data_IF_420470545734
#
_entry.id   IF_420470545734
#
_cell.length_a   1.000
_cell.length_b   1.000
_cell.length_c   1.000
_cell.angle_alpha   90.00
_cell.angle_beta   90.00
_cell.angle_gamma   90.00
#
_symmetry.space_group_name_H-M   'P 1'
#
loop_
_entity.id
_entity.type
_entity.pdbx_description
1 polymer ?
#
# COMPACT_ATOMS: atom_id res chain seq x y z
N UNK A 1 -11.52 -21.84 9.44
CA UNK A 1 -11.11 -20.43 9.26
C UNK A 1 -12.75 -20.01 9.40
N UNK A 2 -12.41 -19.00 9.95
CA UNK A 2 -13.06 -18.02 10.54
C UNK A 2 -13.39 -16.88 8.80
N UNK A 3 -14.76 -17.15 8.72
CA UNK A 3 -15.15 -16.24 7.66
C UNK A 3 -14.41 -14.86 7.49
N UNK A 4 -13.50 -14.16 6.88
CA UNK A 4 -13.20 -12.94 6.24
C UNK A 4 -14.66 -11.92 6.82
N UNK A 5 -14.87 -11.21 7.71
CA UNK A 5 -15.69 -10.47 7.31
C UNK A 5 -15.62 -8.65 7.05
N UNK A 6 -15.28 -9.21 5.54
CA UNK A 6 -15.82 -8.19 4.93
C UNK A 6 -16.09 -6.65 4.90
N UNK A 7 -17.16 -7.03 5.15
CA UNK A 7 -18.29 -5.41 5.73
C UNK A 7 -17.54 -4.57 7.00
N UNK A 8 -17.03 -5.40 7.80
CA UNK A 8 -16.42 -5.25 8.98
C UNK A 8 -15.32 -4.39 8.80
N UNK A 9 -14.44 -5.01 8.36
CA UNK A 9 -12.83 -4.79 7.69
C UNK A 9 -13.12 -3.38 6.36
N UNK A 10 -13.87 -3.64 6.26
CA UNK A 10 -14.02 -2.11 5.52
C UNK A 10 -14.52 -0.56 6.00
N UNK A 11 -15.34 -0.38 6.79
CA UNK A 11 -15.72 -0.04 8.04
C UNK A 11 -14.44 0.46 8.77
N UNK A 12 -13.67 -0.66 8.95
CA UNK A 12 -12.53 -0.50 9.79
C UNK A 12 -11.65 0.67 9.12
N UNK A 13 -11.45 0.18 7.96
CA UNK A 13 -10.70 1.02 6.73
C UNK A 13 -10.97 2.45 6.82
N UNK A 14 -12.51 3.05 6.45
CA UNK A 14 -13.17 4.02 6.58
C UNK A 14 -12.94 4.46 8.06
N UNK A 15 -12.73 4.43 9.09
CA UNK A 15 -12.73 4.60 10.21
C UNK A 15 -11.72 4.88 10.46
N UNK A 16 -10.69 4.15 10.00
CA UNK A 16 -8.75 4.90 10.35
C UNK A 16 -8.57 5.69 9.36
N UNK A 17 -9.18 5.91 8.10
CA UNK A 17 -8.84 6.91 7.06
C UNK A 17 -9.51 8.06 7.62
N UNK A 18 -10.62 8.44 8.03
CA UNK A 18 -11.45 9.77 8.40
C UNK A 18 -10.46 10.27 9.80
N UNK A 19 -10.00 8.93 10.94
CA UNK A 19 -8.79 9.98 11.32
C UNK A 19 -7.36 10.38 11.29
N UNK A 20 -7.48 10.72 9.89
CA UNK A 20 -6.10 11.28 9.43
C UNK A 20 -6.53 13.00 8.66
N UNK A 21 -5.76 13.65 9.32
CA UNK A 21 -5.44 14.95 8.85
C UNK A 21 -4.40 15.15 7.66
N UNK A 22 -4.82 15.04 6.96
CA UNK A 22 -3.70 15.40 5.75
C UNK A 22 -2.90 16.48 5.98
N UNK A 23 -1.98 16.96 6.19
CA UNK A 23 -1.31 18.06 6.58
C UNK A 23 -0.07 18.55 5.75
N UNK A 24 0.07 17.63 4.55
CA UNK A 24 1.47 18.02 4.06
C UNK A 24 1.85 16.69 3.31
N UNK A 25 3.39 16.39 2.96
CA UNK A 25 3.71 15.13 3.01
C UNK A 25 5.49 15.39 3.00
N UNK A 26 5.48 14.08 3.43
CA UNK A 26 7.01 13.98 4.49
C UNK A 26 7.72 12.37 3.66
N UNK A 27 8.76 12.06 4.17
CA UNK A 27 9.22 10.77 4.12
C UNK A 27 8.80 9.83 4.48
N UNK A 28 9.22 8.85 4.39
CA UNK A 28 8.78 7.73 5.44
C UNK A 28 9.62 7.51 6.13
N UNK A 29 9.26 6.74 7.32
CA UNK A 29 10.86 6.55 8.43
C UNK A 29 11.56 5.00 8.01
N UNK A 30 12.23 5.33 7.16
CA UNK A 30 12.74 4.25 7.35
C UNK A 30 13.70 3.63 8.42
N UNK A 31 14.18 4.67 9.04
CA UNK A 31 14.97 4.29 10.63
C UNK A 31 14.10 3.36 11.27
N UNK A 32 12.75 3.87 11.15
CA UNK A 32 12.19 2.65 12.03
C UNK A 32 12.00 1.19 11.95
N UNK A 33 11.90 1.16 9.95
CA UNK A 33 12.19 -0.27 9.69
C UNK A 33 13.66 -0.71 9.77
N UNK A 34 14.63 0.24 10.06
CA UNK A 34 16.33 -0.58 9.90
C UNK A 34 16.26 -0.84 11.13
N UNK A 35 15.65 -0.40 12.15
CA UNK A 35 15.84 -0.58 13.53
C UNK A 35 15.13 -1.61 14.01
N UNK A 36 13.86 -2.00 13.18
CA UNK A 36 13.11 -3.37 13.63
C UNK A 36 14.01 -4.75 12.91
N UNK A 37 14.61 -4.49 11.67
CA UNK A 37 15.47 -5.17 10.95
C UNK A 37 16.69 -5.88 11.81
N UNK A 38 17.19 -4.69 12.39
CA UNK A 38 18.33 -4.90 13.51
C UNK A 38 18.11 -5.29 14.67
N UNK A 39 16.91 -5.25 15.05
CA UNK A 39 16.21 -5.61 16.01
C UNK A 39 15.71 -7.00 16.11
N UNK A 40 15.60 -7.43 15.06
CA UNK A 40 14.93 -9.14 14.60
C UNK A 40 16.38 -10.01 14.12
N UNK A 41 17.83 -9.23 13.82
CA UNK A 41 18.65 -9.86 13.45
C UNK A 41 19.33 -10.27 14.91
N UNK A 42 19.13 -9.52 16.05
CA UNK A 42 19.81 -9.42 17.28
C UNK A 42 19.41 -10.54 17.95
N UNK A 43 17.93 -10.47 18.10
CA UNK A 43 16.78 -11.24 18.89
C UNK A 43 17.02 -12.79 18.30
N UNK A 44 16.82 -13.03 16.94
CA UNK A 44 17.14 -14.40 16.81
C UNK A 44 18.79 -15.10 16.67
N UNK A 45 19.71 -13.99 17.07
CA UNK A 45 21.15 -15.00 18.14
C UNK A 45 20.67 -15.08 19.34
N UNK A 46 19.78 -14.04 19.66
CA UNK A 46 19.78 -14.91 21.29
C UNK A 46 18.30 -15.37 21.73
N UNK A 47 17.95 -16.08 21.03
CA UNK A 47 16.87 -16.94 21.53
C UNK A 47 17.06 -17.93 21.13
N UNK A 48 16.91 -18.91 22.49
CA UNK A 48 17.34 -20.07 22.47
C UNK A 48 16.13 -21.26 21.94
N UNK A 49 16.71 -22.36 20.83
CA UNK A 49 16.07 -23.07 19.78
C UNK A 49 14.58 -23.59 20.97
N UNK A 50 14.41 -23.79 22.18
CA UNK A 50 13.37 -24.66 22.63
C UNK A 50 12.27 -24.14 22.81
N UNK A 51 12.13 -22.84 22.32
CA UNK A 51 10.55 -22.16 22.00
C UNK A 51 10.01 -21.89 20.21
N UNK A 52 8.95 -22.52 20.22
CA UNK A 52 8.75 -22.34 18.85
C UNK A 52 8.26 -21.24 18.28
N UNK A 53 8.37 -20.24 18.31
CA UNK A 53 8.72 -18.93 18.17
C UNK A 53 10.08 -18.39 18.06
N UNK A 54 11.23 -18.59 18.60
CA UNK A 54 12.37 -18.54 18.56
C UNK A 54 12.95 -19.79 17.76
N UNK A 55 12.73 -20.82 17.55
CA UNK A 55 12.59 -21.53 15.91
C UNK A 55 12.52 -20.86 15.17
N UNK A 56 11.29 -20.18 14.66
CA UNK A 56 10.40 -19.76 13.70
C UNK A 56 11.58 -18.27 13.46
N UNK A 57 11.78 -17.27 14.52
CA UNK A 57 12.62 -16.59 14.25
C UNK A 57 14.21 -16.84 13.51
N UNK A 58 14.69 -17.37 13.99
CA UNK A 58 15.90 -18.37 13.63
C UNK A 58 15.66 -18.30 12.16
N UNK A 59 15.03 -19.28 11.74
CA UNK A 59 14.87 -20.00 10.41
C UNK A 59 14.65 -18.81 9.83
N UNK A 60 13.61 -17.93 9.43
CA UNK A 60 13.14 -17.09 9.01
C UNK A 60 13.92 -15.49 9.37
N UNK A 61 15.02 -15.52 9.81
CA UNK A 61 16.23 -14.57 10.16
C UNK A 61 16.17 -13.40 8.92
N UNK A 62 16.85 -14.32 8.15
CA UNK A 62 17.41 -13.77 6.48
C UNK A 62 16.60 -13.72 5.54
N UNK A 63 15.41 -13.53 5.93
CA UNK A 63 14.31 -13.82 4.96
C UNK A 63 13.15 -12.30 5.83
N UNK A 64 13.08 -11.56 7.20
CA UNK A 64 12.66 -10.71 7.48
C UNK A 64 13.62 -9.41 7.45
N UNK A 65 14.79 -9.74 7.45
CA UNK A 65 16.21 -8.86 7.21
C UNK A 65 16.32 -8.31 5.50
N UNK A 66 16.28 -9.43 4.73
CA UNK A 66 15.90 -8.87 3.26
C UNK A 66 14.51 -8.50 3.47
N UNK A 67 13.31 -8.79 3.57
CA UNK A 67 12.13 -7.79 3.37
C UNK A 67 12.67 -6.38 4.02
N UNK A 68 13.22 -6.62 4.98
CA UNK A 68 12.73 -5.18 5.95
C UNK A 68 14.12 -4.17 4.83
N UNK A 69 15.04 -4.97 4.37
CA UNK A 69 16.14 -3.90 3.24
C UNK A 69 15.01 -3.93 1.96
N UNK A 70 14.27 -4.03 1.85
CA UNK A 70 13.82 -4.02 0.27
C UNK A 70 12.64 -2.69 0.18
N UNK A 71 11.90 -3.10 2.05
CA UNK A 71 11.43 -1.85 2.27
C UNK A 71 11.76 -0.36 2.32
N UNK A 72 12.99 -0.76 2.64
CA UNK A 72 13.94 0.06 2.92
C UNK A 72 14.42 1.05 1.65
N UNK A 73 14.88 0.10 0.73
CA UNK A 73 14.94 0.62 -0.22
C UNK A 73 14.40 1.26 -1.26
N UNK A 74 12.77 0.63 -1.52
CA UNK A 74 12.19 1.07 -2.08
C UNK A 74 10.88 2.51 -1.58
N UNK A 75 11.15 2.62 0.19
CA UNK A 75 10.12 4.00 0.46
C UNK A 75 11.51 4.65 1.21
N UNK A 76 12.99 4.65 0.78
CA UNK A 76 13.73 5.87 1.06
C UNK A 76 13.30 7.20 0.58
N UNK A 77 13.37 6.97 -0.52
CA UNK A 77 12.89 8.60 -1.52
C UNK A 77 11.94 8.99 -1.62
N UNK A 78 10.77 8.39 -1.21
CA UNK A 78 9.40 8.44 -1.55
C UNK A 78 8.52 9.83 -0.40
N UNK A 79 8.42 10.76 -1.57
CA UNK A 79 7.56 11.49 -0.13
C UNK A 79 5.88 11.65 -0.56
N UNK A 80 4.85 10.97 0.47
CA UNK A 80 3.83 10.71 0.44
C UNK A 80 2.92 11.59 1.48
N UNK A 81 1.82 11.47 1.42
CA UNK A 81 0.99 12.19 1.99
C UNK A 81 1.03 12.16 3.56
N UNK A 82 0.99 12.93 4.64
CA UNK A 82 1.15 12.86 6.15
C UNK A 82 0.00 13.58 6.77
N UNK A 83 -0.35 12.74 7.83
CA UNK A 83 -0.91 13.19 9.04
C UNK A 83 -0.06 13.02 10.35
N UNK A 84 0.08 14.11 11.01
CA UNK A 84 0.96 14.53 11.95
C UNK A 84 2.09 13.74 11.51
N UNK A 85 2.74 13.00 12.81
CA UNK A 85 3.96 12.24 12.80
C UNK A 85 4.25 11.28 11.63
N UNK A 86 2.93 10.78 10.95
CA UNK A 86 3.02 9.58 10.21
C UNK A 86 2.74 9.98 8.73
N UNK A 87 2.99 9.06 7.50
CA UNK A 87 2.48 8.94 6.77
C UNK A 87 1.19 8.37 6.55
N UNK A 88 0.34 8.89 5.12
CA UNK A 88 -0.85 8.03 5.14
C UNK A 88 -0.94 6.83 4.61
N UNK A 89 0.09 6.34 3.82
CA UNK A 89 0.22 5.19 3.90
C UNK A 89 0.61 4.80 5.06
N UNK A 90 1.23 4.70 5.27
CA UNK A 90 1.63 3.67 6.83
C UNK A 90 0.85 4.13 7.11
N UNK A 91 0.12 4.83 7.82
CA UNK A 91 -1.23 4.36 8.64
C UNK A 91 -2.08 3.58 8.26
N UNK A 92 -2.25 3.79 7.19
CA UNK A 92 -3.18 2.64 6.36
C UNK A 92 -2.57 0.95 6.42
N UNK A 93 -1.25 1.29 6.23
CA UNK A 93 -0.71 0.01 6.24
C UNK A 93 -0.68 -0.64 7.93
N UNK A 94 -0.41 -0.03 8.91
CA UNK A 94 -0.46 -0.27 10.00
C UNK A 94 -1.57 -0.77 10.53
N UNK A 95 -2.73 0.23 9.66
CA UNK A 95 -4.06 -0.35 10.61
C UNK A 95 -4.67 -1.37 9.62
N UNK A 96 -4.59 -1.81 8.45
CA UNK A 96 -4.56 -3.05 7.86
C UNK A 96 -4.34 -4.40 8.59
N UNK A 97 -2.98 -3.86 9.01
CA UNK A 97 -2.41 -4.98 9.87
C UNK A 97 -2.53 -5.41 10.80
N UNK A 98 -3.29 -4.32 11.93
CA UNK A 98 -4.11 -4.55 13.15
C UNK A 98 -5.51 -5.13 12.88
N UNK A 99 -6.31 -4.70 12.00
CA UNK A 99 -7.37 -5.24 11.73
C UNK A 99 -7.58 -6.68 11.33
N UNK A 100 -6.53 -7.38 10.65
CA UNK A 100 -6.42 -8.52 10.40
C UNK A 100 -5.57 -9.14 11.22
N UNK A 101 -5.53 -9.02 12.70
CA UNK A 101 -4.75 -9.42 13.35
C UNK A 101 -2.85 -10.20 12.93
N UNK A 102 -2.47 -9.45 12.18
CA UNK A 102 -0.94 -9.72 11.44
C UNK A 102 -1.15 -10.87 10.56
N UNK A 103 -2.75 -11.86 10.14
CA UNK A 103 -2.72 -12.06 9.51
C UNK A 103 -3.30 -12.16 8.13
N UNK A 104 -2.44 -11.45 6.92
CA UNK A 104 -2.79 -10.65 5.50
C UNK A 104 -3.66 -11.48 4.57
N UNK A 105 -4.62 -11.55 4.16
CA UNK A 105 -5.05 -12.03 3.10
C UNK A 105 -5.41 -10.84 2.02
N UNK A 106 -5.15 -11.24 0.77
CA UNK A 106 -5.73 -10.22 -0.40
C UNK A 106 -7.28 -10.01 -0.48
N UNK A 107 -7.98 -10.47 0.27
CA UNK A 107 -9.43 -10.42 0.19
C UNK A 107 -9.20 -9.62 1.26
N UNK A 108 -9.43 -9.39 2.23
CA UNK A 108 -9.02 -8.74 3.84
C UNK A 108 -8.56 -7.30 3.52
N UNK A 109 -7.66 -7.52 3.01
CA UNK A 109 -6.84 -6.16 2.47
C UNK A 109 -7.61 -5.16 0.81
N UNK A 110 -8.24 -6.14 0.39
CA UNK A 110 -9.04 -5.48 -1.00
C UNK A 110 -10.16 -4.63 -0.24
N UNK A 111 -10.83 -5.27 0.95
CA UNK A 111 -12.06 -4.98 1.78
C UNK A 111 -11.69 -4.23 2.78
N UNK A 112 -10.46 -4.09 2.96
CA UNK A 112 -10.36 -2.72 4.27
C UNK A 112 -9.37 -1.25 3.17
N UNK A 113 -8.96 -1.75 2.01
CA UNK A 113 -8.80 -0.85 1.63
C UNK A 113 -9.74 0.06 0.54
N UNK A 114 -11.07 -0.74 -0.13
CA UNK A 114 -12.07 -0.16 -0.37
C UNK A 114 -12.72 0.84 0.57
N UNK A 115 -12.56 0.64 2.00
CA UNK A 115 -13.43 1.39 3.06
C UNK A 115 -12.24 2.70 3.23
N UNK A 116 -11.13 2.77 2.97
CA UNK A 116 -10.24 3.12 3.68
C UNK A 116 -10.01 4.38 2.06
N UNK A 117 -10.25 4.14 1.47
CA UNK A 117 -10.37 5.25 -0.04
C UNK A 117 -11.46 5.81 -0.36
N UNK A 118 -12.51 5.14 0.29
CA UNK A 118 -13.58 6.21 0.16
C UNK A 118 -13.80 7.40 1.13
N UNK A 119 -12.64 7.33 2.04
CA UNK A 119 -12.64 8.42 3.30
C UNK A 119 -11.06 9.27 2.70
N UNK A 120 -10.15 8.71 2.32
CA UNK A 120 -8.96 8.90 1.87
C UNK A 120 -8.55 8.46 0.78
N UNK A 121 -8.92 8.46 -0.29
CA UNK A 121 -8.36 7.89 -2.01
C UNK A 121 -6.20 8.16 -1.50
N UNK A 122 -5.79 6.46 -1.72
CA UNK A 122 -4.66 6.62 -2.43
C UNK A 122 -4.22 6.99 -3.53
N UNK A 123 -2.90 8.17 -3.32
CA UNK A 123 -2.20 8.86 -4.69
C UNK A 123 -1.72 7.53 -5.60
N UNK A 124 -1.45 7.28 -7.24
CA UNK A 124 -0.65 6.87 -7.46
C UNK A 124 0.28 6.37 -7.13
N UNK A 125 1.05 7.17 -6.72
CA UNK A 125 2.13 6.98 -5.74
C UNK A 125 2.50 5.97 -4.37
N UNK A 126 1.43 6.41 -3.72
CA UNK A 126 1.63 5.48 -2.55
C UNK A 126 0.78 4.22 -2.83
N UNK A 127 0.09 3.78 -3.73
CA UNK A 127 -0.04 2.64 -4.30
C UNK A 127 0.62 1.64 -4.79
N UNK A 128 1.58 2.28 -5.57
CA UNK A 128 2.57 1.92 -6.08
C UNK A 128 3.41 1.42 -5.02
N UNK A 129 3.51 1.91 -3.75
CA UNK A 129 3.83 1.82 -2.58
C UNK A 129 3.67 0.59 -0.99
N UNK A 130 2.55 0.50 -1.85
CA UNK A 130 1.57 -0.65 -1.03
C UNK A 130 2.10 -1.67 -0.37
N UNK A 131 2.35 -2.46 -1.45
CA UNK A 131 3.28 -3.31 -1.05
C UNK A 131 4.60 -3.49 -0.42
N UNK A 132 5.79 -2.31 -0.37
CA UNK A 132 6.69 -2.29 0.40
C UNK A 132 6.37 -1.50 1.95
N UNK A 133 5.11 -0.71 1.59
CA UNK A 133 4.74 -0.21 2.58
C UNK A 133 3.85 -1.54 4.03
N UNK A 134 3.36 -2.33 3.25
CA UNK A 134 2.86 -3.50 4.23
C UNK A 134 3.99 -4.77 4.43
N UNK A 135 5.11 -5.01 4.16
CA UNK A 135 6.05 -5.21 4.49
C UNK A 135 6.90 -4.50 5.39
N UNK A 136 7.28 -3.13 5.30
CA UNK A 136 7.54 -2.35 6.37
C UNK A 136 6.33 -2.34 7.70
N UNK A 137 5.70 -2.56 7.75
CA UNK A 137 4.25 -2.59 9.02
C UNK A 137 4.67 -4.03 9.47
N UNK A 138 4.79 -5.30 8.44
CA UNK A 138 4.58 -6.68 9.64
C UNK A 138 6.02 -6.80 9.94
N UNK A 139 7.19 -6.19 9.29
CA UNK A 139 8.50 -6.46 10.03
C UNK A 139 8.58 -5.48 11.39
N UNK A 140 7.94 -3.85 11.39
CA UNK A 140 7.80 -3.25 12.39
C UNK A 140 6.98 -4.48 13.40
N UNK A 141 5.99 -4.96 13.39
CA UNK A 141 4.96 -5.62 14.25
C UNK A 141 5.72 -6.55 14.22
N UNK A 142 6.52 -7.34 13.71
CA UNK A 142 7.76 -8.62 14.54
C UNK A 142 8.24 -8.11 14.88
N UNK A 143 9.00 -7.33 15.11
CA UNK A 143 10.12 -6.85 16.05
C UNK A 143 9.39 -6.39 17.49
N UNK A 144 7.93 -6.07 17.34
CA UNK A 144 7.17 -5.80 18.73
C UNK A 144 6.89 -6.87 19.06
N UNK A 145 6.34 -7.64 18.36
CA UNK A 145 5.69 -9.03 19.14
C UNK A 145 7.09 -9.93 19.66
N UNK A 146 7.99 -9.83 18.81
CA UNK A 146 9.43 -10.93 19.52
C UNK A 146 10.11 -10.00 20.92
N UNK A 147 9.96 -8.66 20.72
CA UNK A 147 10.30 -7.83 22.49
C UNK A 147 9.02 -8.01 23.40
N UNK A 148 7.57 -8.11 23.39
CA UNK A 148 6.87 -8.38 24.02
C UNK A 148 6.16 -9.76 24.21
N UNK A 149 6.84 -11.15 23.72
CA UNK A 149 6.20 -12.76 23.93
C UNK A 149 5.03 -12.91 23.32
N UNK A 150 4.87 -12.05 22.38
CA UNK A 150 3.16 -11.92 21.50
C UNK A 150 3.02 -13.57 21.01
N UNK A 151 2.25 -14.29 20.73
CA UNK A 151 1.70 -14.99 19.86
C UNK A 151 1.91 -14.69 18.55
N UNK A 152 2.04 -13.52 18.41
CA UNK A 152 1.55 -13.21 16.62
C UNK A 152 2.48 -13.64 15.58
N UNK A 153 3.50 -14.03 16.24
CA UNK A 153 4.61 -13.87 15.35
C UNK A 153 4.95 -14.89 13.79
N UNK A 154 3.82 -16.50 14.58
CA UNK A 154 3.77 -16.91 12.99
C UNK A 154 2.96 -16.66 11.69
N UNK A 155 1.69 -16.07 12.59
CA UNK A 155 0.84 -15.20 11.28
C UNK A 155 1.76 -13.99 10.72
N UNK A 156 2.33 -13.51 11.55
CA UNK A 156 3.24 -12.21 10.87
C UNK A 156 4.26 -12.58 9.47
N UNK A 157 4.57 -13.57 9.73
CA UNK A 157 5.59 -14.50 9.11
C UNK A 157 4.91 -15.26 7.56
N UNK A 158 4.06 -15.55 8.01
CA UNK A 158 2.95 -16.18 6.81
C UNK A 158 2.49 -15.07 6.00
N UNK A 159 2.47 -14.06 6.24
CA UNK A 159 1.67 -12.58 5.89
C UNK A 159 3.54 -11.83 5.26
N UNK A 160 3.66 -11.67 5.62
CA UNK A 160 5.06 -11.44 5.14
C UNK A 160 5.25 -11.93 3.66
N UNK A 161 5.89 -13.03 3.69
CA UNK A 161 5.65 -14.52 2.90
C UNK A 161 4.95 -14.41 1.56
N UNK A 162 3.19 -14.34 2.15
CA UNK A 162 2.09 -13.77 1.11
C UNK A 162 2.32 -12.43 0.24
N UNK A 163 3.62 -11.35 1.14
CA UNK A 163 3.20 -10.33 0.26
C UNK A 163 4.59 -10.02 -1.10
N UNK A 164 5.00 -11.23 -0.94
CA UNK A 164 6.18 -11.81 -1.91
C UNK A 164 5.46 -12.21 -3.49
N UNK A 165 3.84 -12.73 -3.38
CA UNK A 165 3.40 -13.10 -4.25
C UNK A 165 2.98 -12.29 -5.24
N UNK A 166 2.84 -12.53 -6.35
CA UNK A 166 1.95 -11.95 -7.61
C UNK A 166 0.56 -11.14 -7.37
N UNK A 167 -0.68 -11.98 -6.52
CA UNK A 167 -1.82 -11.38 -5.86
C UNK A 167 -1.80 -9.85 -5.24
N UNK A 168 -0.39 -10.22 -4.50
CA UNK A 168 -0.11 -8.75 -3.95
C UNK A 168 0.24 -7.58 -4.69
N UNK A 169 1.05 -7.96 -6.46
CA UNK A 169 0.96 -7.33 -6.86
C UNK A 169 0.00 -6.82 -7.90
N UNK A 170 -0.87 -7.47 -7.97
CA UNK A 170 -1.83 -7.18 -8.57
C UNK A 170 -2.91 -6.12 -7.79
N UNK A 171 -3.23 -6.33 -6.34
CA UNK A 171 -4.24 -5.56 -5.31
C UNK A 171 -4.04 -4.26 -5.59
N UNK A 172 -2.71 -3.21 -5.81
CA UNK A 172 -2.46 -1.81 -5.98
C UNK A 172 -3.29 -1.36 -7.44
N UNK A 173 -3.25 -2.13 -8.64
CA UNK A 173 -4.41 -1.91 -9.58
C UNK A 173 -5.45 -2.63 -9.62
N UNK A 174 -5.95 -2.95 -8.75
CA UNK A 174 -7.42 -3.41 -8.69
C UNK A 174 -7.89 -2.37 -7.68
N UNK A 175 -7.45 -1.76 -6.64
CA UNK A 175 -7.51 -0.76 -5.53
C UNK A 175 -7.35 0.57 -6.12
N UNK A 176 -7.00 0.85 -7.49
CA UNK A 176 -6.65 2.16 -8.25
C UNK A 176 -8.12 2.75 -8.52
N UNK A 177 -8.75 3.79 -8.12
CA UNK A 177 -9.76 4.90 -8.17
C UNK A 177 -8.99 5.64 -9.47
N UNK A 178 -8.31 6.13 -10.04
CA UNK A 178 -8.05 6.54 -10.85
C UNK A 178 -7.84 5.51 -12.20
N UNK A 179 -7.16 4.73 -12.24
CA UNK A 179 -7.50 3.49 -12.76
C UNK A 179 -8.88 2.90 -13.30
N UNK A 180 -9.36 2.98 -12.29
CA UNK A 180 -11.07 2.89 -12.64
C UNK A 180 -11.87 3.74 -13.13
N UNK A 181 -11.50 5.23 -13.11
CA UNK A 181 -12.33 6.17 -13.83
C UNK A 181 -12.31 6.00 -15.00
N UNK A 182 -10.37 5.82 -15.47
CA UNK A 182 -9.95 5.98 -16.65
C UNK A 182 -10.64 4.89 -17.43
N UNK A 183 -11.02 3.94 -16.95
CA UNK A 183 -11.24 2.55 -17.40
C UNK A 183 -12.75 2.56 -17.80
N UNK A 184 -13.61 3.42 -17.74
CA UNK A 184 -14.94 4.70 -18.39
C UNK A 184 -14.52 4.67 -19.30
N UNK A 185 -13.65 5.20 -19.86
CA UNK A 185 -13.18 5.43 -21.40
C UNK A 185 -14.44 4.98 -22.51
N UNK A 186 -15.28 6.20 -22.87
CA UNK A 186 -16.26 5.94 -23.67
C UNK A 186 -15.82 5.00 -25.09
N UNK A 187 -14.82 5.24 -25.60
CA UNK A 187 -14.00 4.65 -26.63
C UNK A 187 -13.48 2.77 -26.31
N UNK A 188 -13.33 2.62 -25.03
CA UNK A 188 -12.78 1.32 -24.99
C UNK A 188 -11.23 1.43 -24.87
N UNK A 189 -10.49 2.67 -25.17
CA UNK A 189 -9.32 2.41 -25.47
C UNK A 189 -8.03 1.73 -24.20
N UNK A 190 -8.51 2.58 -23.10
CA UNK A 190 -7.82 2.71 -21.86
C UNK A 190 -7.83 1.32 -21.22
N UNK A 191 -8.85 0.57 -21.34
CA UNK A 191 -9.16 -0.67 -20.96
C UNK A 191 -8.43 -1.86 -21.62
N UNK A 192 -8.19 -1.34 -22.83
CA UNK A 192 -7.58 -2.56 -23.91
C UNK A 192 -6.13 -2.22 -23.89
N UNK A 193 -5.50 -1.24 -23.41
CA UNK A 193 -3.99 -1.17 -23.36
C UNK A 193 -3.42 -1.92 -22.44
N UNK A 194 -1.90 -2.24 -22.16
CA UNK A 194 -1.16 -3.11 -21.73
C UNK A 194 -0.97 -2.37 -20.16
N UNK A 195 -0.45 -3.01 -19.11
CA UNK A 195 -0.41 -2.77 -18.07
C UNK A 195 0.94 -1.38 -18.37
N UNK A 196 1.89 -1.45 -18.67
CA UNK A 196 2.74 -0.34 -18.74
C UNK A 196 2.56 1.10 -19.32
N UNK A 197 1.54 0.75 -20.48
CA UNK A 197 0.68 1.98 -20.84
C UNK A 197 -0.38 2.38 -20.03
N UNK A 198 -1.07 2.12 -19.41
CA UNK A 198 -1.65 2.45 -18.31
C UNK A 198 -1.63 2.95 -16.88
N UNK A 199 -0.22 2.09 -16.69
CA UNK A 199 0.67 3.20 -15.36
C UNK A 199 1.59 4.44 -15.93
N UNK A 200 1.40 4.16 -17.44
CA UNK A 200 2.16 5.75 -17.53
C UNK A 200 1.07 6.55 -17.75
N UNK A 201 -0.20 6.49 -18.11
CA UNK A 201 -1.56 7.71 -18.23
C UNK A 201 -1.52 7.89 -16.73
N UNK A 202 -1.97 7.23 -15.86
CA UNK A 202 -1.62 7.51 -14.32
C UNK A 202 -0.85 8.38 -14.00
N UNK A 203 0.25 8.11 -14.24
CA UNK A 203 1.36 8.73 -13.97
C UNK A 203 1.23 10.27 -14.31
N UNK A 204 0.83 10.06 -15.55
CA UNK A 204 0.79 11.75 -16.37
C UNK A 204 -0.62 12.00 -15.26
N UNK A 205 -1.57 11.24 -15.23
CA UNK A 205 -2.63 12.46 -13.92
C UNK A 205 -1.88 13.05 -12.67
N UNK A 206 -1.46 12.06 -12.74
CA UNK A 206 -0.44 12.04 -10.68
C UNK A 206 0.59 13.74 -11.25
N UNK A 207 1.15 13.82 -12.55
CA UNK A 207 1.76 14.79 -12.63
C UNK A 207 0.91 15.95 -12.97
N UNK A 208 0.26 15.96 -13.37
CA UNK A 208 -0.59 16.99 -13.51
C UNK A 208 -1.72 17.62 -12.66
N UNK A 209 -2.28 16.69 -11.69
CA UNK A 209 -2.55 16.96 -10.29
C UNK A 209 -2.02 17.68 -9.64
N UNK A 210 -0.28 17.20 -9.40
CA UNK A 210 0.40 18.28 -8.52
C UNK A 210 0.89 19.56 -9.09
N UNK A 211 0.79 19.34 -10.38
CA UNK A 211 0.99 21.28 -11.16
C UNK A 211 -0.25 22.00 -10.80
N UNK A 212 -1.44 21.40 -10.63
CA UNK A 212 -2.52 21.91 -10.80
C UNK A 212 -2.66 22.11 -9.10
N UNK A 213 -2.31 21.16 -7.81
CA UNK A 213 -2.87 21.46 -6.89
C UNK A 213 -4.29 21.08 -6.95
N UNK A 214 -4.64 20.37 -7.76
CA UNK A 214 -6.11 19.35 -7.40
C UNK A 214 -5.85 17.78 -7.26
N UNK A 215 -6.77 17.19 -7.08
CA UNK A 215 -6.79 15.83 -6.21
C UNK A 215 -6.29 14.94 -7.95
N UNK A 216 -5.86 13.50 -7.83
CA UNK A 216 -5.74 12.76 -9.23
C UNK A 216 -7.22 12.15 -9.81
N UNK A 217 -8.06 11.95 -8.62
CA UNK A 217 -9.92 11.85 -9.24
C UNK A 217 -9.90 12.76 -9.70
N UNK A 218 -9.98 14.10 -9.58
CA UNK A 218 -10.67 15.89 -9.99
C UNK A 218 -9.58 15.58 -11.56
N UNK A 219 -8.46 14.98 -11.89
CA UNK A 219 -8.04 15.05 -13.12
C UNK A 219 -8.83 14.12 -13.85
N UNK A 220 -8.56 12.80 -13.34
CA UNK A 220 -9.12 11.68 -14.14
C UNK A 220 -10.79 12.05 -14.53
N UNK A 221 -11.54 12.47 -13.65
CA UNK A 221 -12.73 13.06 -14.23
C UNK A 221 -12.79 13.92 -14.92
N UNK A 222 -12.10 14.85 -14.94
CA UNK A 222 -12.00 15.91 -15.74
C UNK A 222 -11.56 15.20 -17.40
N UNK A 223 -10.49 14.92 -17.30
CA UNK A 223 -10.03 13.52 -18.41
C UNK A 223 -11.59 12.88 -19.34
N UNK A 224 -11.70 11.99 -18.46
CA UNK A 224 -13.01 11.59 -18.91
C UNK A 224 -14.66 12.22 -19.69
N UNK A 225 -14.55 13.59 -18.46
CA UNK A 225 -15.57 13.97 -19.15
C UNK A 225 -15.56 15.20 -20.28
N UNK A 226 -14.10 15.31 -20.51
CA UNK A 226 -13.48 16.27 -22.06
C UNK A 226 -13.92 14.84 -23.16
N UNK A 227 -13.51 13.25 -22.65
CA UNK A 227 -13.83 12.14 -24.06
C UNK A 227 -14.72 12.27 -23.90
N UNK A 228 -15.98 12.42 -23.09
CA UNK A 228 -16.81 11.68 -23.25
C UNK A 228 -17.99 12.86 -24.13
N UNK A 229 -16.97 13.96 -23.75
CA UNK A 229 -18.10 15.64 -24.60
C UNK A 229 -17.44 15.23 -26.60
N UNK A 230 -15.95 15.37 -26.58
CA UNK A 230 -15.96 15.50 -27.87
C UNK A 230 -15.83 13.78 -28.68
N UNK A 231 -16.60 13.25 -28.13
CA UNK A 231 -17.16 11.81 -29.00
C UNK A 231 -15.81 11.25 -28.94
N UNK A 232 -14.39 11.72 -28.72
CA UNK A 232 -12.97 11.33 -29.06
C UNK A 232 -12.60 10.40 -27.38
N UNK A 233 -11.67 9.63 -28.21
CA UNK A 233 -10.55 8.88 -27.04
C UNK A 233 -9.82 9.45 -26.07
N UNK A 234 -9.62 8.97 -24.96
CA UNK A 234 -8.61 9.40 -24.19
C UNK A 234 -7.55 10.02 -24.66
N UNK A 235 -6.57 9.21 -25.61
CA UNK A 235 -5.49 9.76 -25.94
C UNK A 235 -5.38 10.85 -26.92
N UNK A 236 -6.66 11.72 -27.35
CA UNK A 236 -6.66 12.87 -27.87
C UNK A 236 -7.59 13.64 -26.75
N UNK A 237 -7.20 13.46 -26.22
CA UNK A 237 -7.52 14.33 -25.08
C UNK A 237 -6.71 14.79 -23.74
N UNK A 238 -5.68 13.70 -23.56
CA UNK A 238 -4.51 13.99 -22.58
C UNK A 238 -3.48 15.05 -23.36
N UNK A 239 -3.27 16.15 -22.51
CA UNK A 239 -2.07 16.84 -22.74
C UNK A 239 -0.95 15.91 -23.57
N UNK A 240 -0.46 16.49 -24.62
CA UNK A 240 0.89 15.84 -25.29
C UNK A 240 1.99 16.15 -23.85
N UNK A 241 3.06 15.30 -23.69
CA UNK A 241 4.12 15.46 -22.82
C UNK A 241 5.07 16.99 -23.40
N UNK A 242 4.75 17.11 -24.78
CA UNK A 242 5.45 18.96 -25.17
C UNK A 242 4.73 20.14 -24.83
N UNK A 243 3.60 19.82 -24.04
CA UNK A 243 3.25 21.00 -23.32
C UNK A 243 3.45 21.60 -22.15
#
# INVERSE_FOLDING_TARGET
>A
MAETNTAALRAQGERDARALTVTGRRRADTGRIRRAGKALARMARAVTPETPNGQWLRDNRSFACAAAGDAVAALRHARVRASGGQTALGACCAGLLRACGGALTVKAAEAYLEGFQDALPLETAELALLVPGLQAAVVCALAESYAGDSAAAPALFTSLRALGTAAWGMLAERCDRVGRILARDPVGVYPAMDAATRAHYRQTVARLARRTGRTEIEIAEDVLARAQRSEGCLLYTSPSPRD
#
